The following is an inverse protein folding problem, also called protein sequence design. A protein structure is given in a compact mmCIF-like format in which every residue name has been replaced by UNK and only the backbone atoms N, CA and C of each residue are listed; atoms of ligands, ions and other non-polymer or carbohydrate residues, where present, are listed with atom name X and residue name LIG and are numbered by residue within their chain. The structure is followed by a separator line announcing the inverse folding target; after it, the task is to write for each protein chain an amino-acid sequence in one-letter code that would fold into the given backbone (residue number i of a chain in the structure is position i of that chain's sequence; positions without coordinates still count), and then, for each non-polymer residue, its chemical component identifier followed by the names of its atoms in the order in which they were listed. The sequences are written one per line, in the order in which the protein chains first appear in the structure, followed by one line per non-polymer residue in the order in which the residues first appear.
data_IF_684355946847
#
_entry.id   IF_684355946847
#
_cell.length_a   1.000
_cell.length_b   1.000
_cell.length_c   1.000
_cell.angle_alpha   90.00
_cell.angle_beta   90.00
_cell.angle_gamma   90.00
#
_symmetry.space_group_name_H-M   'P 1'
#
loop_
_entity.id
_entity.type
_entity.pdbx_description
1 polymer ?
#
# COMPACT_ATOMS: atom_id res chain seq x y z
N UNK A 1 -14.77 -11.44 -0.76
CA UNK A 1 -13.40 -11.29 -0.82
C UNK A 1 -13.41 -10.18 -1.94
N UNK A 2 -12.76 -8.75 -1.55
CA UNK A 2 -12.65 -7.41 -2.39
C UNK A 2 -11.58 -7.44 -3.28
N UNK A 3 -11.69 -7.39 -4.63
CA UNK A 3 -10.98 -6.97 -5.46
C UNK A 3 -10.27 -5.35 -5.38
N UNK A 4 -8.89 -5.03 -5.84
CA UNK A 4 -8.77 -3.37 -5.73
C UNK A 4 -8.31 -3.41 -6.99
N UNK A 5 -8.07 -2.23 -8.06
CA UNK A 5 -7.22 -2.24 -8.73
C UNK A 5 -6.11 -1.53 -8.09
N UNK A 6 -4.64 -1.37 -8.11
CA UNK A 6 -3.35 -0.78 -7.54
C UNK A 6 -3.01 0.01 -9.12
N UNK A 7 -2.87 1.05 -9.03
CA UNK A 7 -2.08 2.24 -9.81
C UNK A 7 -1.20 2.25 -9.47
N UNK A 8 0.00 1.52 -10.29
CA UNK A 8 1.65 1.85 -9.59
C UNK A 8 2.41 2.75 -10.24
N UNK A 9 2.89 3.81 -9.98
CA UNK A 9 3.59 4.67 -10.93
C UNK A 9 4.71 4.68 -10.51
N UNK A 10 5.98 4.86 -11.58
CA UNK A 10 7.47 4.96 -11.18
C UNK A 10 6.97 6.86 -11.10
N UNK A 11 8.20 6.35 -9.43
CA UNK A 11 8.05 8.12 -9.41
C UNK A 11 9.33 8.85 -9.72
N UNK A 12 9.66 8.42 -10.17
CA UNK A 12 10.97 8.35 -11.61
C UNK A 12 10.78 9.01 -12.95
N UNK A 13 9.69 7.80 -13.63
CA UNK A 13 9.33 8.07 -15.16
C UNK A 13 8.19 8.52 -15.14
N UNK A 14 6.99 9.11 -14.39
CA UNK A 14 5.84 8.87 -14.31
C UNK A 14 4.85 7.78 -15.36
N UNK A 15 5.35 6.48 -15.41
CA UNK A 15 5.00 5.39 -16.25
C UNK A 15 4.53 4.53 -15.44
N UNK A 16 3.46 4.10 -15.58
CA UNK A 16 2.50 3.53 -15.02
C UNK A 16 1.97 1.99 -15.31
N UNK A 17 2.16 1.08 -14.03
CA UNK A 17 0.99 -0.41 -14.37
C UNK A 17 0.12 -0.52 -13.59
N UNK A 18 -1.08 -1.09 -13.88
CA UNK A 18 -2.68 -1.33 -12.94
C UNK A 18 -1.92 -3.01 -12.89
N UNK A 19 -2.41 -3.23 -11.53
CA UNK A 19 -2.78 -4.59 -11.05
C UNK A 19 -3.98 -4.68 -10.23
N UNK A 20 -4.58 -5.46 -10.74
CA UNK A 20 -5.77 -6.12 -10.09
C UNK A 20 -5.51 -7.36 -8.76
N UNK A 21 -6.09 -6.97 -7.28
CA UNK A 21 -5.55 -8.15 -6.64
C UNK A 21 -6.25 -8.37 -5.40
N UNK A 22 -6.72 -9.51 -5.11
CA UNK A 22 -7.45 -9.86 -4.04
C UNK A 22 -6.54 -8.90 -2.95
N UNK A 23 -7.62 -8.41 -1.82
CA UNK A 23 -7.37 -7.42 -1.34
C UNK A 23 -7.67 -8.07 0.26
N UNK A 24 -6.68 -8.07 1.48
CA UNK A 24 -7.67 -8.43 2.04
C UNK A 24 -8.76 -7.00 3.14
N UNK A 25 -9.56 -7.08 3.42
CA UNK A 25 -10.54 -5.78 4.00
C UNK A 25 -10.20 -5.00 5.08
N UNK A 26 -9.19 -5.82 5.92
CA UNK A 26 -8.25 -5.10 6.62
C UNK A 26 -7.21 -4.29 6.43
N UNK A 27 -6.57 -4.32 5.30
CA UNK A 27 -5.58 -3.40 4.36
C UNK A 27 -6.43 -1.95 4.05
N UNK A 28 -7.46 -2.86 3.63
CA UNK A 28 -9.15 -1.43 3.07
C UNK A 28 -8.77 -0.27 4.35
N UNK A 29 -9.40 -1.00 5.39
CA UNK A 29 -9.91 -0.14 6.41
C UNK A 29 -8.44 0.55 7.19
N UNK A 30 -7.30 0.16 7.28
CA UNK A 30 -6.16 0.44 7.95
C UNK A 30 -5.53 1.79 6.70
N UNK A 31 -5.25 1.32 5.23
CA UNK A 31 -5.28 2.48 4.58
C UNK A 31 -6.42 3.52 4.81
N UNK A 32 -7.51 3.40 4.87
CA UNK A 32 -8.28 4.76 4.96
C UNK A 32 -8.26 5.05 6.39
N UNK A 33 -7.51 4.69 7.38
CA UNK A 33 -7.79 5.37 8.17
C UNK A 33 -6.48 6.16 8.99
N UNK A 34 -5.30 5.16 8.36
CA UNK A 34 -4.23 6.07 7.92
C UNK A 34 -4.08 7.47 6.86
N UNK A 35 -5.15 7.14 5.76
CA UNK A 35 -5.20 8.60 5.48
C UNK A 35 -5.92 9.71 5.76
N UNK A 36 -6.16 9.62 7.19
CA UNK A 36 -7.24 10.18 7.74
C UNK A 36 -6.40 11.00 9.16
N UNK A 37 -4.85 10.56 9.09
CA UNK A 37 -4.14 11.07 9.83
C UNK A 37 -2.59 11.80 9.49
N UNK A 38 -2.78 13.30 10.04
CA UNK A 38 -2.10 14.07 9.11
C UNK A 38 -0.45 13.78 9.65
N UNK A 39 0.29 12.98 10.76
CA UNK A 39 1.38 12.55 10.33
C UNK A 39 1.24 11.35 10.90
N UNK A 40 1.50 10.17 10.59
CA UNK A 40 1.68 8.65 11.43
C UNK A 40 3.11 8.17 11.64
N UNK A 41 4.28 8.67 11.60
CA UNK A 41 5.37 8.25 11.63
C UNK A 41 5.66 6.99 11.32
N UNK A 42 4.80 6.20 10.64
CA UNK A 42 4.60 4.75 10.02
C UNK A 42 4.26 4.64 8.63
N UNK A 43 4.80 3.76 7.74
CA UNK A 43 4.87 3.34 6.38
C UNK A 43 4.25 2.29 6.15
N UNK A 44 3.27 2.28 5.00
CA UNK A 44 2.52 0.98 4.59
C UNK A 44 3.89 0.58 3.68
N UNK A 45 4.00 -0.99 3.70
CA UNK A 45 4.61 -1.35 2.93
C UNK A 45 3.92 -2.82 2.11
N UNK A 46 3.86 -2.62 0.76
CA UNK A 46 2.59 -3.35 0.42
C UNK A 46 3.66 -4.13 -0.93
N UNK A 47 3.30 -5.24 -1.03
CA UNK A 47 3.60 -6.19 -2.00
C UNK A 47 2.56 -7.17 -3.05
N UNK A 48 2.84 -6.87 -4.14
CA UNK A 48 1.73 -7.67 -5.21
C UNK A 48 2.47 -8.59 -5.67
N UNK A 49 1.97 -10.22 -5.05
CA UNK A 49 2.23 -11.36 -5.89
C UNK A 49 1.42 -11.43 -7.10
N UNK A 50 2.30 -11.27 -8.23
CA UNK A 50 1.83 -11.20 -9.51
C UNK A 50 1.59 -12.33 -10.10
N UNK A 51 2.06 -13.92 -9.65
CA UNK A 51 1.84 -14.99 -10.14
C UNK A 51 0.47 -15.67 -9.59
N UNK A 52 0.47 -15.51 -8.24
CA UNK A 52 -1.08 -15.28 -7.37
C UNK A 52 -2.25 -14.36 -7.38
N UNK A 53 -1.61 -13.27 -7.93
CA UNK A 53 -2.49 -12.21 -8.03
C UNK A 53 -2.75 -11.70 -6.39
N UNK A 54 -2.36 -11.90 -5.16
CA UNK A 54 -2.68 -11.58 -3.83
C UNK A 54 -1.91 -10.60 -3.76
N UNK A 55 -2.29 -10.06 -2.73
CA UNK A 55 -1.66 -8.47 -2.11
C UNK A 55 -0.95 -9.10 -0.45
N UNK A 56 -0.11 -8.97 0.25
CA UNK A 56 0.51 -9.15 1.22
C UNK A 56 1.07 -7.56 1.59
N UNK A 57 0.78 -6.71 3.03
CA UNK A 57 1.24 -5.82 3.23
C UNK A 57 1.44 -5.65 4.86
N UNK A 58 2.41 -4.78 5.52
CA UNK A 58 2.44 -4.43 6.41
C UNK A 58 2.93 -2.73 6.89
N UNK A 59 1.75 -2.51 8.24
CA UNK A 59 2.65 -1.48 8.75
C UNK A 59 4.08 -1.54 9.15
N UNK A 60 4.80 -0.28 8.81
CA UNK A 60 6.30 -0.31 9.68
C UNK A 60 6.05 1.05 10.15
N UNK A 61 7.02 1.18 11.85
CA UNK A 61 7.17 2.16 12.23
C UNK A 61 8.33 2.80 11.08
N UNK A 62 8.80 4.21 10.44
CA UNK A 62 9.37 4.69 9.52
C UNK A 62 10.23 5.81 11.08
N UNK A 63 11.34 5.07 11.21
CA UNK A 63 12.53 5.67 12.01
C UNK A 63 12.24 6.87 11.96
N UNK A 64 11.93 7.98 13.01
CA UNK A 64 12.08 9.15 13.16
C UNK A 64 13.93 9.53 12.62
N UNK A 65 14.07 9.86 11.14
CA UNK A 65 14.96 10.68 10.70
C UNK A 65 15.13 11.91 11.89
N UNK A 66 15.95 12.18 13.15
CA UNK A 66 15.80 13.01 14.35
C UNK A 66 16.21 14.11 13.45
N UNK A 67 15.36 15.03 13.63
CA UNK A 67 15.52 16.74 13.43
C UNK A 67 17.11 17.11 13.48
#
# INVERSE_FOLDING_TARGET
MTRLSFELVDPNTGEGASAEAVVDPKLVEDLNFYQSQERTGKAFLIWIDTVKGEVSWQLRKIPSLGL
#
